data_IF_281095404351
#
_entry.id   IF_281095404351
#
_cell.length_a   1.000
_cell.length_b   1.000
_cell.length_c   1.000
_cell.angle_alpha   90.00
_cell.angle_beta   90.00
_cell.angle_gamma   90.00
#
_symmetry.space_group_name_H-M   'P 1'
#
loop_
_entity.id
_entity.type
_entity.pdbx_description
1 polymer ?
#
# COMPACT_ATOMS: atom_id res chain seq x y z
N UNK A 1 -16.63 22.66 -13.45
CA UNK A 1 -16.20 22.54 -11.96
C UNK A 1 -17.46 22.19 -11.15
N UNK A 2 -17.91 20.49 -10.92
CA UNK A 2 -18.58 20.25 -10.42
C UNK A 2 -18.08 19.32 -9.11
N UNK A 3 -18.51 19.71 -7.71
CA UNK A 3 -18.43 18.69 -6.94
C UNK A 3 -17.58 17.43 -6.52
N UNK A 4 -16.11 18.28 -5.95
CA UNK A 4 -15.05 17.72 -5.19
C UNK A 4 -14.91 17.74 -3.95
N UNK A 5 -15.84 18.46 -3.27
CA UNK A 5 -16.45 18.51 -1.94
C UNK A 5 -17.35 17.23 -0.88
N UNK A 6 -17.77 16.78 -2.11
CA UNK A 6 -18.60 15.67 -1.39
C UNK A 6 -18.07 14.17 -1.33
N UNK A 7 -17.14 13.95 -2.28
CA UNK A 7 -15.84 12.70 -2.47
C UNK A 7 -15.34 12.82 -1.33
N UNK A 8 -14.65 14.19 -0.67
CA UNK A 8 -13.98 14.39 -0.06
C UNK A 8 -14.09 14.01 1.45
N UNK A 9 -15.53 14.24 2.03
CA UNK A 9 -16.13 14.01 3.26
C UNK A 9 -16.19 12.09 3.41
N UNK A 10 -15.98 11.37 2.67
CA UNK A 10 -16.25 9.88 2.40
C UNK A 10 -14.98 9.13 2.71
N UNK A 11 -13.91 10.16 2.31
CA UNK A 11 -12.64 8.95 2.85
C UNK A 11 -12.60 9.54 4.20
N UNK A 12 -12.40 10.47 4.67
CA UNK A 12 -12.88 11.10 5.98
C UNK A 12 -13.31 10.43 6.84
N UNK A 13 -15.00 10.34 6.64
CA UNK A 13 -15.70 9.96 7.41
C UNK A 13 -15.22 8.07 7.69
N UNK A 14 -15.01 7.57 6.29
CA UNK A 14 -14.78 6.01 6.72
C UNK A 14 -13.98 5.61 7.43
N UNK A 15 -12.47 6.61 6.89
CA UNK A 15 -11.29 6.23 7.07
C UNK A 15 -11.85 6.31 9.39
N UNK A 16 -12.40 7.49 9.76
CA UNK A 16 -12.34 8.12 10.74
C UNK A 16 -13.58 7.48 11.62
N UNK A 17 -14.47 6.82 11.47
CA UNK A 17 -16.09 6.05 12.23
C UNK A 17 -15.23 4.53 12.11
N UNK A 18 -14.26 4.01 11.26
CA UNK A 18 -13.97 2.74 11.74
C UNK A 18 -12.91 2.56 13.20
N UNK A 19 -12.27 4.12 13.31
CA UNK A 19 -11.49 4.20 14.02
C UNK A 19 -12.16 3.79 15.59
N UNK A 20 -13.43 4.54 15.91
CA UNK A 20 -14.19 4.63 17.24
C UNK A 20 -14.54 3.47 17.45
N UNK A 21 -14.03 2.59 16.91
CA UNK A 21 -15.09 0.85 17.19
C UNK A 21 -14.20 0.14 17.63
N UNK A 22 -13.16 0.19 17.91
CA UNK A 22 -12.07 -0.74 18.58
C UNK A 22 -11.75 -0.68 20.19
N UNK A 23 -11.81 -1.72 20.50
CA UNK A 23 -11.68 -1.24 22.18
C UNK A 23 -9.95 -1.91 22.17
N UNK A 24 -9.41 -1.28 23.48
CA UNK A 24 -8.49 -1.72 23.84
C UNK A 24 -7.48 -2.30 23.72
N UNK A 25 -6.65 -2.62 22.65
CA UNK A 25 -5.33 -3.41 22.74
C UNK A 25 -4.99 -3.28 21.32
N UNK A 26 -3.90 -2.19 21.21
CA UNK A 26 -3.93 -1.67 19.57
C UNK A 26 -3.01 -2.97 18.76
N UNK A 27 -4.09 -3.79 17.92
CA UNK A 27 -3.58 -4.84 17.40
C UNK A 27 -2.84 -3.87 16.05
N UNK A 28 -1.59 -4.18 15.87
CA UNK A 28 -0.88 -4.15 14.47
C UNK A 28 -1.60 -3.85 13.53
N UNK A 29 -1.54 -2.60 12.72
CA UNK A 29 -2.65 -2.10 11.79
C UNK A 29 -2.18 -1.23 11.04
N UNK A 30 -2.04 -2.01 9.58
CA UNK A 30 -1.81 -1.64 8.18
C UNK A 30 -2.93 -1.04 7.55
N UNK A 31 -2.46 0.07 6.67
CA UNK A 31 -3.41 0.98 5.60
C UNK A 31 -3.23 1.09 4.27
N UNK A 32 -3.52 0.47 3.35
CA UNK A 32 -3.39 0.57 1.53
C UNK A 32 -4.68 1.58 0.80
N UNK A 33 -4.07 2.73 0.73
CA UNK A 33 -4.75 3.83 0.09
C UNK A 33 -4.18 3.95 -1.25
N UNK A 34 -5.44 4.39 -2.37
CA UNK A 34 -5.32 4.81 -3.16
C UNK A 34 -5.94 6.41 -3.54
N UNK A 35 -5.51 7.12 -3.98
CA UNK A 35 -5.37 8.83 -4.77
C UNK A 35 -5.43 9.05 -5.74
N UNK A 36 -6.09 9.52 -6.28
CA UNK A 36 -6.50 9.87 -7.55
C UNK A 36 -5.77 11.12 -7.75
N UNK A 37 -5.20 11.81 -6.91
CA UNK A 37 -3.95 12.95 -7.22
C UNK A 37 -3.27 13.63 -5.94
N UNK A 38 -2.15 14.20 -6.16
CA UNK A 38 -0.59 14.24 -4.99
C UNK A 38 -2.12 15.02 -3.88
N UNK A 39 -2.30 16.24 -3.92
CA UNK A 39 -3.36 16.80 -2.51
C UNK A 39 -3.99 15.87 -2.22
N UNK A 40 -4.79 15.35 -2.62
CA UNK A 40 -5.71 14.17 -1.57
C UNK A 40 -4.43 13.17 -1.09
N UNK A 41 -3.21 12.35 -1.90
CA UNK A 41 -2.43 11.78 -1.46
C UNK A 41 -1.63 12.78 -0.07
N UNK A 42 -1.36 13.74 0.09
CA UNK A 42 -0.69 14.61 1.18
C UNK A 42 -1.97 15.09 2.21
N UNK A 43 -2.90 14.72 2.02
CA UNK A 43 -3.84 14.90 3.29
C UNK A 43 -4.23 13.68 3.43
N UNK A 44 -4.05 12.30 3.05
CA UNK A 44 -4.12 11.21 3.58
C UNK A 44 -3.29 10.64 4.59
N UNK A 45 -1.72 11.24 4.20
CA UNK A 45 -0.45 11.28 4.90
C UNK A 45 -0.46 11.84 5.80
N UNK A 46 -0.66 13.11 5.51
CA UNK A 46 -1.22 13.79 7.64
C UNK A 46 -2.39 13.35 8.12
N UNK A 47 -3.66 13.08 7.97
CA UNK A 47 -4.60 12.47 8.63
C UNK A 47 -3.84 11.06 9.20
N UNK A 48 -2.75 10.31 8.93
CA UNK A 48 -2.64 9.05 9.40
C UNK A 48 -1.43 9.13 9.80
N UNK A 49 -0.72 9.98 9.74
CA UNK A 49 0.50 10.63 10.41
C UNK A 49 -0.22 10.93 12.20
N UNK A 50 -1.15 11.86 11.72
CA UNK A 50 -1.81 12.51 13.17
C UNK A 50 -2.36 11.49 14.52
N UNK A 51 -2.69 10.21 13.24
CA UNK A 51 -3.57 8.91 14.07
C UNK A 51 -2.73 7.78 14.56
N UNK A 52 -1.06 8.69 14.04
CA UNK A 52 -0.19 7.79 15.17
C UNK A 52 0.02 6.84 13.86
N UNK A 53 0.01 6.71 12.62
CA UNK A 53 0.57 5.86 11.51
C UNK A 53 1.46 6.41 11.02
N UNK A 54 3.03 4.98 10.78
CA UNK A 54 3.90 5.64 10.31
C UNK A 54 3.93 5.20 8.92
N UNK A 55 4.20 6.76 7.72
CA UNK A 55 4.08 6.31 6.20
C UNK A 55 5.09 5.31 6.10
N UNK A 56 4.70 3.95 5.22
CA UNK A 56 6.10 3.10 4.38
C UNK A 56 6.54 3.27 2.92
N UNK A 57 5.52 3.72 2.34
CA UNK A 57 5.57 4.01 1.13
C UNK A 57 6.64 4.91 0.84
N UNK A 58 7.70 4.88 0.30
CA UNK A 58 8.76 5.87 -0.08
C UNK A 58 8.53 7.18 -0.60
N UNK A 59 7.76 8.15 -0.23
CA UNK A 59 7.44 9.16 -0.18
C UNK A 59 8.80 10.21 -0.77
N UNK A 60 9.54 10.95 0.37
CA UNK A 60 10.73 10.93 0.53
C UNK A 60 11.71 10.32 0.78
N UNK A 61 12.83 9.68 0.17
CA UNK A 61 13.78 9.14 0.63
C UNK A 61 14.75 9.61 1.82
N UNK A 62 15.10 10.87 1.54
CA UNK A 62 15.36 11.80 2.60
C UNK A 62 15.08 11.49 3.65
N UNK A 63 13.76 11.73 4.03
CA UNK A 63 12.90 11.61 5.40
C UNK A 63 13.03 10.28 6.32
N UNK A 64 13.16 9.13 5.13
CA UNK A 64 13.25 7.95 5.24
C UNK A 64 14.92 7.61 6.16
N UNK A 65 15.73 8.43 5.50
CA UNK A 65 17.17 7.87 5.82
C UNK A 65 17.54 8.80 7.67
N UNK A 66 17.02 10.06 7.80
CA UNK A 66 17.12 10.93 8.40
C UNK A 66 16.07 10.46 9.90
N UNK A 67 15.28 10.08 9.57
CA UNK A 67 13.78 9.85 10.39
C UNK A 67 13.17 8.05 9.75
N UNK A 68 14.51 7.39 9.86
CA UNK A 68 13.98 5.80 9.26
C UNK A 68 12.80 5.55 10.21
N UNK A 69 11.43 4.52 10.03
CA UNK A 69 10.83 4.25 10.11
C UNK A 69 10.82 3.11 11.51
N UNK A 70 10.30 2.94 12.83
CA UNK A 70 10.83 2.16 14.07
C UNK A 70 10.64 0.39 12.74
N UNK A 71 11.95 0.28 13.39
CA UNK A 71 12.02 -1.31 12.56
C UNK A 71 10.93 -2.19 12.65
N UNK A 72 9.90 -2.24 12.95
CA UNK A 72 9.03 -2.90 12.65
C UNK A 72 7.58 -2.62 11.68
N UNK A 73 8.08 -1.08 11.38
CA UNK A 73 6.77 -0.86 10.29
C UNK A 73 6.59 -1.02 9.10
N UNK A 74 7.94 -1.81 8.78
CA UNK A 74 8.79 -1.71 7.43
C UNK A 74 8.58 -3.07 7.34
N UNK A 75 8.44 -4.06 8.02
CA UNK A 75 8.60 -5.47 7.86
C UNK A 75 7.32 -5.86 7.47
N UNK A 76 6.05 -5.11 7.54
CA UNK A 76 5.30 -5.64 6.29
C UNK A 76 3.67 -6.37 7.17
N UNK A 77 4.20 -6.44 8.70
CA UNK A 77 3.65 -7.82 9.31
C UNK A 77 1.86 -6.58 9.62
N UNK A 78 1.13 -7.35 10.11
CA UNK A 78 -0.09 -6.96 10.55
C UNK A 78 -1.43 -8.24 10.86
N UNK A 79 -1.68 -7.49 11.79
CA UNK A 79 -2.99 -8.27 12.40
C UNK A 79 -4.10 -8.11 11.81
N UNK A 80 -4.34 -6.26 11.19
CA UNK A 80 -5.65 -6.09 10.45
C UNK A 80 -4.88 -4.74 9.28
N UNK A 81 -5.48 -5.10 8.28
CA UNK A 81 -5.22 -4.01 7.10
C UNK A 81 -6.16 -3.06 6.73
N UNK A 82 -6.79 -1.91 6.58
CA UNK A 82 -7.26 -1.33 5.93
C UNK A 82 -7.19 -1.16 4.45
N UNK A 83 -8.21 -1.56 3.52
CA UNK A 83 -8.10 -1.48 2.13
C UNK A 83 -8.95 -0.43 1.41
N UNK A 84 -8.57 1.12 0.84
CA UNK A 84 -9.12 1.84 0.60
C UNK A 84 -8.78 2.09 -1.01
N UNK A 85 -9.55 1.50 -2.09
CA UNK A 85 -9.25 1.05 -3.40
C UNK A 85 -10.32 2.11 -4.41
N UNK A 86 -11.41 3.04 -3.45
CA UNK A 86 -12.22 3.35 -4.23
C UNK A 86 -12.16 4.67 -5.35
N UNK A 87 -10.60 5.21 -5.14
CA UNK A 87 -9.95 6.41 -5.73
C UNK A 87 -9.17 5.90 -7.33
N UNK A 88 -9.54 4.69 -7.26
CA UNK A 88 -9.14 3.86 -8.62
C UNK A 88 -10.19 3.71 -10.04
N UNK A 89 -9.78 2.82 -10.65
CA UNK A 89 -10.81 2.03 -11.66
C UNK A 89 -10.29 0.69 -11.63
N UNK A 90 -10.92 -0.51 -11.57
CA UNK A 90 -10.56 -1.58 -11.35
C UNK A 90 -10.82 -2.32 -12.83
N UNK A 91 -10.09 -3.49 -13.13
CA UNK A 91 -10.21 -4.18 -14.51
C UNK A 91 -11.07 -5.43 -13.70
N UNK A 92 -11.29 -5.70 -12.62
CA UNK A 92 -12.74 -6.56 -12.41
C UNK A 92 -13.98 -5.80 -11.62
N UNK A 93 -14.83 -5.64 -11.76
CA UNK A 93 -15.90 -4.79 -11.36
C UNK A 93 -16.29 -5.33 -10.29
N UNK A 94 -16.41 -3.82 -9.38
CA UNK A 94 -16.39 -3.80 -8.05
C UNK A 94 -15.42 -4.35 -6.80
N UNK A 95 -14.35 -4.17 -7.34
CA UNK A 95 -13.41 -4.08 -6.25
C UNK A 95 -12.40 -2.92 -5.96
N UNK A 96 -12.92 -1.92 -6.41
CA UNK A 96 -12.26 -0.36 -6.14
C UNK A 96 -13.88 -0.23 -4.78
N UNK A 97 -13.09 -0.92 -3.66
CA UNK A 97 -14.08 -0.59 -2.78
C UNK A 97 -13.24 -0.43 -1.29
N UNK A 98 -13.84 0.09 0.27
CA UNK A 98 -13.16 -0.07 1.06
C UNK A 98 -13.76 -1.50 1.72
N UNK A 99 -12.64 -1.87 2.22
CA UNK A 99 -13.00 -3.24 3.45
C UNK A 99 -11.78 -3.54 4.21
N UNK A 100 -12.06 -4.08 4.95
CA UNK A 100 -10.74 -4.57 5.89
C UNK A 100 -10.16 -6.29 5.83
N UNK A 101 -9.31 -6.54 5.88
CA UNK A 101 -8.84 -7.89 6.59
C UNK A 101 -8.19 -8.24 7.35
N UNK A 102 -8.26 -9.29 8.29
CA UNK A 102 -7.94 -9.51 9.83
C UNK A 102 -8.10 -11.14 9.70
N UNK A 103 -6.73 -11.29 10.26
CA UNK A 103 -7.21 -13.34 10.95
C UNK A 103 -8.13 -13.27 11.87
N UNK A 104 -9.14 -14.05 11.82
CA UNK A 104 -10.02 -14.33 12.81
C UNK A 104 -9.50 -14.72 14.22
N UNK A 105 -7.86 -15.62 13.97
CA UNK A 105 -7.69 -15.49 15.36
C UNK A 105 -6.37 -14.96 15.70
N UNK A 106 -6.44 -13.56 15.22
CA UNK A 106 -5.54 -12.59 15.63
C UNK A 106 -3.98 -13.28 15.28
N UNK A 107 -3.43 -13.77 14.20
CA UNK A 107 -2.14 -14.31 13.96
C UNK A 107 -1.92 -12.96 13.20
N UNK A 108 -0.44 -12.60 12.92
CA UNK A 108 0.39 -11.64 12.13
C UNK A 108 0.10 -12.34 10.56
N UNK A 109 -0.31 -11.13 10.06
CA UNK A 109 -0.38 -11.53 8.03
C UNK A 109 0.79 -10.79 7.83
N UNK A 110 1.10 -11.03 6.69
CA UNK A 110 2.27 -9.97 5.97
C UNK A 110 1.73 -9.59 4.95
N UNK A 111 2.03 -8.20 4.21
CA UNK A 111 1.54 -6.98 3.58
C UNK A 111 3.69 -7.04 2.73
N UNK A 112 3.81 -7.69 1.71
CA UNK A 112 4.96 -6.87 0.72
C UNK A 112 4.44 -6.10 -0.37
N UNK A 113 5.50 -4.99 -0.05
CA UNK A 113 5.17 -4.09 -1.39
C UNK A 113 6.37 -3.46 -2.07
N UNK A 114 6.06 -3.80 -3.67
CA UNK A 114 7.45 -3.38 -4.38
C UNK A 114 7.17 -2.24 -5.69
N UNK A 115 7.67 -1.67 -5.93
CA UNK A 115 7.69 -0.82 -6.97
C UNK A 115 8.44 -1.03 -8.14
N UNK A 116 7.82 -1.02 -9.67
CA UNK A 116 8.90 -1.15 -10.60
C UNK A 116 9.29 0.03 -11.57
N UNK A 117 10.02 0.69 -11.19
CA UNK A 117 10.38 1.80 -11.74
C UNK A 117 10.11 1.70 -13.49
N UNK A 118 9.47 3.15 -13.77
CA UNK A 118 9.99 3.39 -15.35
C UNK A 118 11.17 3.17 -15.63
N UNK A 119 11.60 2.79 -17.37
CA UNK A 119 12.54 2.72 -17.72
C UNK A 119 13.27 4.17 -17.88
N UNK A 120 12.30 4.92 -18.28
CA UNK A 120 12.75 6.69 -18.16
C UNK A 120 13.35 7.10 -16.93
N UNK A 121 14.16 7.46 -16.73
CA UNK A 121 14.66 8.40 -15.39
C UNK A 121 13.50 9.72 -15.82
N UNK A 122 12.78 10.09 -14.70
CA UNK A 122 11.93 11.10 -14.36
C UNK A 122 12.13 11.19 -12.81
N UNK A 123 12.35 12.62 -12.40
CA UNK A 123 11.88 13.23 -11.14
C UNK A 123 11.11 13.99 -10.87
N UNK A 124 10.05 13.86 -9.81
CA UNK A 124 9.89 12.29 -9.11
C UNK A 124 9.90 11.21 -9.71
N UNK A 125 10.40 10.48 -8.84
CA UNK A 125 10.35 8.64 -10.06
C UNK A 125 8.97 8.48 -9.87
N UNK A 126 8.36 8.08 -11.38
CA UNK A 126 7.57 7.31 -11.45
C UNK A 126 7.66 5.44 -11.65
N UNK A 127 6.27 5.17 -10.96
CA UNK A 127 6.41 4.00 -10.88
C UNK A 127 5.27 3.31 -11.88
N UNK A 128 6.07 2.46 -12.79
CA UNK A 128 5.49 1.79 -13.89
C UNK A 128 4.42 0.83 -13.38
N UNK A 129 4.36 0.18 -12.06
CA UNK A 129 3.76 -0.97 -11.31
C UNK A 129 4.34 -0.86 -10.19
N UNK A 130 3.13 -0.94 -9.06
CA UNK A 130 3.16 -1.21 -8.19
C UNK A 130 2.28 -2.66 -7.33
N UNK A 131 3.12 -3.66 -6.70
CA UNK A 131 3.21 -5.04 -6.52
C UNK A 131 2.70 -4.46 -4.94
N UNK A 132 1.34 -5.13 -4.57
CA UNK A 132 1.12 -5.12 -3.15
C UNK A 132 0.34 -6.83 -2.78
N UNK A 133 1.19 -7.33 -2.14
CA UNK A 133 1.22 -8.73 -1.88
C UNK A 133 0.58 -9.05 -0.33
N UNK A 134 -0.51 -9.92 -0.43
CA UNK A 134 -0.72 -10.50 0.99
C UNK A 134 -0.90 -11.69 1.24
N UNK A 135 0.38 -12.37 2.25
CA UNK A 135 0.15 -13.55 2.22
C UNK A 135 0.08 -13.81 4.03
N UNK A 136 0.20 -15.51 4.28
CA UNK A 136 -0.43 -15.53 5.72
C UNK A 136 0.64 -15.84 6.36
N UNK A 137 1.94 -16.41 6.12
CA UNK A 137 2.85 -16.21 7.25
C UNK A 137 4.31 -15.65 6.72
N UNK A 138 5.25 -15.44 7.47
CA UNK A 138 6.44 -14.69 7.06
C UNK A 138 7.36 -15.53 5.93
N UNK A 139 7.36 -16.56 5.97
CA UNK A 139 8.04 -17.58 5.16
C UNK A 139 7.53 -17.23 3.77
N UNK A 140 6.40 -16.93 3.69
CA UNK A 140 5.55 -16.74 1.94
C UNK A 140 6.17 -15.12 1.54
N UNK A 141 6.02 -13.98 2.85
CA UNK A 141 6.80 -12.99 2.61
C UNK A 141 8.03 -12.94 2.00
N UNK A 142 8.68 -14.11 2.43
CA UNK A 142 9.94 -13.94 2.06
C UNK A 142 10.49 -14.58 0.84
N UNK A 143 9.52 -15.54 0.18
CA UNK A 143 9.49 -16.15 -0.99
C UNK A 143 8.96 -15.10 -1.81
N UNK A 144 7.55 -14.31 -1.91
CA UNK A 144 7.25 -12.90 -2.67
C UNK A 144 8.36 -12.18 -3.11
N UNK A 145 9.14 -11.93 -1.84
CA UNK A 145 9.98 -10.67 -1.79
C UNK A 145 11.38 -10.87 -2.55
N UNK A 146 11.82 -12.45 -2.94
CA UNK A 146 12.93 -13.02 -3.81
C UNK A 146 12.52 -13.00 -5.32
N UNK A 147 11.04 -13.11 -5.27
CA UNK A 147 10.31 -13.34 -6.84
C UNK A 147 10.14 -12.04 -6.98
N UNK A 148 9.55 -10.84 -6.52
CA UNK A 148 9.36 -10.04 -6.66
C UNK A 148 10.97 -8.86 -7.14
N UNK A 149 11.78 -9.52 -6.34
CA UNK A 149 13.35 -9.26 -6.79
C UNK A 149 13.90 -9.76 -8.04
N UNK A 150 13.64 -10.43 -8.21
CA UNK A 150 13.86 -11.41 -9.84
C UNK A 150 13.45 -10.83 -10.96
N UNK A 151 12.06 -10.41 -11.06
CA UNK A 151 11.66 -9.27 -11.63
C UNK A 151 11.68 -8.40 -11.43
N UNK A 152 12.26 -7.55 -11.08
CA UNK A 152 13.32 -6.54 -11.12
C UNK A 152 12.47 -5.37 -10.44
N UNK A 153 11.96 -5.40 -9.36
CA UNK A 153 11.20 -4.59 -8.47
C UNK A 153 11.86 -4.78 -7.49
N UNK A 154 11.47 -2.90 -6.88
CA UNK A 154 12.27 -2.92 -5.61
C UNK A 154 10.97 -2.80 -4.42
N UNK A 155 11.39 -3.55 -3.67
CA UNK A 155 10.43 -4.11 -2.39
C UNK A 155 11.05 -3.10 -0.97
N UNK A 156 9.83 -2.52 -0.88
CA UNK A 156 10.25 -1.71 0.11
C UNK A 156 9.14 -1.90 1.49
N UNK A 157 8.61 -2.70 1.79
CA UNK A 157 7.43 -3.10 3.05
C UNK A 157 8.03 -4.77 2.49
N UNK A 158 8.50 -5.43 3.56
CA UNK A 158 8.74 -6.71 3.55
C UNK A 158 9.55 -6.99 4.76
N UNK A 159 9.60 -8.45 5.32
CA UNK A 159 10.25 -8.92 6.78
C UNK A 159 12.21 -8.88 5.80
N UNK A 160 12.09 -9.06 4.62
CA UNK A 160 13.40 -8.81 4.28
C UNK A 160 14.25 -7.70 4.26
N UNK A 161 14.51 -7.55 5.10
CA UNK A 161 15.23 -6.18 5.59
C UNK A 161 16.94 -5.95 4.75
N UNK A 162 17.34 -6.94 3.93
CA UNK A 162 18.47 -6.73 3.02
C UNK A 162 17.74 -6.13 1.82
N UNK A 163 16.41 -6.93 1.18
CA UNK A 163 15.97 -6.57 -0.07
C UNK A 163 15.46 -5.03 -0.24
N UNK A 164 14.79 -4.60 1.50
CA UNK A 164 14.35 -3.34 1.44
C UNK A 164 15.44 -2.55 1.43
N UNK A 165 16.63 -2.63 1.88
CA UNK A 165 17.51 -1.93 2.02
C UNK A 165 18.21 -1.66 0.63
N UNK A 166 18.43 -2.73 -0.11
CA UNK A 166 18.77 -2.58 -2.09
C UNK A 166 18.03 -1.40 -2.74
N UNK A 167 16.34 -1.74 -1.95
CA UNK A 167 15.56 -0.94 -2.83
C UNK A 167 15.48 0.33 -2.18
N UNK A 168 15.97 0.96 -0.71
CA UNK A 168 16.26 1.94 -0.71
C UNK A 168 17.33 2.57 -1.52
N UNK A 169 18.60 1.74 -1.15
CA UNK A 169 19.69 2.37 -1.94
C UNK A 169 19.88 2.40 -3.73
N UNK A 170 19.20 1.63 -3.92
CA UNK A 170 18.71 1.69 -5.54
C UNK A 170 17.74 3.01 -5.74
N UNK A 171 16.93 3.61 -5.39
CA UNK A 171 16.02 4.57 -5.26
C UNK A 171 16.90 5.78 -5.23
N UNK A 172 18.13 5.92 -3.95
CA UNK A 172 18.74 7.42 -3.99
C UNK A 172 19.97 7.41 -4.85
N UNK A 173 20.78 5.99 -5.64
CA UNK A 173 21.26 6.36 -6.87
C UNK A 173 20.61 6.98 -7.92
N UNK A 174 19.46 6.56 -8.06
CA UNK A 174 18.78 7.31 -8.82
C UNK A 174 18.79 9.16 -9.04
N UNK A 175 19.03 9.11 -7.77
CA UNK A 175 19.82 11.14 -8.10
C UNK A 175 18.03 11.81 -7.42
N UNK A 176 17.23 11.55 -8.03
CA UNK A 176 15.62 11.74 -7.25
C UNK A 176 15.43 11.48 -6.09
N UNK A 177 15.33 12.59 -5.25
CA UNK A 177 14.75 12.31 -3.76
C UNK A 177 13.74 12.17 -3.23
N UNK A 178 12.35 12.17 -4.29
CA UNK A 178 11.16 12.67 -4.24
C UNK A 178 10.65 11.15 -5.01
N UNK A 179 10.11 9.97 -4.71
CA UNK A 179 9.49 8.90 -5.34
C UNK A 179 7.73 9.02 -5.33
N UNK A 180 7.16 10.35 -4.50
CA UNK A 180 6.08 10.70 -4.54
C UNK A 180 4.65 9.77 -4.62
N UNK A 181 4.97 8.10 -4.92
CA UNK A 181 4.01 7.45 -4.80
C UNK A 181 3.17 7.28 -6.22
N UNK A 182 3.41 8.16 -7.23
CA UNK A 182 2.60 7.92 -8.43
C UNK A 182 3.08 6.84 -9.28
N UNK A 183 2.02 5.86 -9.56
CA UNK A 183 2.44 4.76 -9.70
C UNK A 183 1.28 4.46 -11.16
N UNK A 184 1.22 4.06 -12.69
CA UNK A 184 0.51 3.42 -13.41
C UNK A 184 -0.50 2.68 -13.23
N UNK A 185 0.06 2.01 -12.44
CA UNK A 185 -0.86 0.60 -12.38
C UNK A 185 -0.44 0.27 -10.70
N UNK A 186 -2.05 -0.43 -10.11
CA UNK A 186 -1.59 -1.12 -8.94
C UNK A 186 -2.36 -2.81 -9.51
N UNK A 187 -1.35 -3.35 -8.89
CA UNK A 187 -1.62 -4.94 -8.89
C UNK A 187 -1.51 -5.31 -7.03
N UNK A 188 -2.85 -6.14 -6.84
CA UNK A 188 -3.02 -6.65 -5.30
C UNK A 188 -3.20 -7.99 -5.77
N UNK A 189 -2.19 -8.58 -5.00
CA UNK A 189 -2.59 -9.64 -5.00
C UNK A 189 -3.43 -10.71 -3.46
N UNK A 190 -3.66 -11.64 -3.66
CA UNK A 190 -5.22 -11.75 -2.50
C UNK A 190 -5.15 -13.43 -2.93
N UNK A 191 -4.01 -13.99 -3.78
CA UNK A 191 -4.44 -15.71 -3.62
C UNK A 191 -3.94 -15.94 -2.26
N UNK A 192 -3.44 -15.91 -1.58
CA UNK A 192 -2.42 -16.52 -0.23
C UNK A 192 -3.89 -16.21 0.62
N UNK A 193 -4.43 -15.29 0.69
CA UNK A 193 -5.14 -15.02 2.11
C UNK A 193 -7.36 -15.00 1.33
N UNK A 194 -7.12 -14.91 0.26
CA UNK A 194 -8.52 -14.91 -0.53
C UNK A 194 -9.37 -15.24 0.33
N UNK A 195 -9.89 -16.05 1.40
CA UNK A 195 -10.67 -16.56 2.06
C UNK A 195 -10.92 -15.50 3.28
N UNK A 196 -9.99 -14.79 3.69
CA UNK A 196 -10.09 -13.26 4.48
C UNK A 196 -11.27 -12.12 4.09
N UNK A 197 -11.00 -12.63 2.54
CA UNK A 197 -12.08 -10.94 1.89
C UNK A 197 -13.43 -11.29 2.12
N UNK A 198 -13.92 -10.17 1.79
CA UNK A 198 -15.70 -10.13 1.88
C UNK A 198 -15.93 -11.23 0.43
N UNK A 199 -16.84 -11.98 1.26
CA UNK A 199 -17.84 -13.23 0.51
C UNK A 199 -17.58 -13.09 -1.25
N UNK A 200 -18.09 -11.89 -1.32
CA UNK A 200 -18.15 -11.82 -3.08
C UNK A 200 -16.85 -11.07 -3.49
N UNK A 201 -15.66 -10.93 -3.18
CA UNK A 201 -14.40 -10.53 -3.57
C UNK A 201 -13.27 -12.03 -3.37
N UNK A 202 -13.89 -13.08 -3.01
CA UNK A 202 -13.31 -14.41 -2.38
C UNK A 202 -13.17 -15.01 -3.49
N UNK A 203 -13.98 -15.09 -4.45
CA UNK A 203 -13.73 -16.32 -5.98
C UNK A 203 -12.62 -15.47 -6.82
N UNK A 204 -13.06 -13.80 -7.32
CA UNK A 204 -12.78 -13.09 -8.12
C UNK A 204 -10.45 -13.20 -7.32
N UNK A 205 -10.72 -13.14 -6.46
CA UNK A 205 -8.99 -13.27 -5.95
C UNK A 205 -8.36 -14.04 -5.69
N UNK A 206 -8.94 -15.23 -5.76
CA UNK A 206 -8.64 -16.61 -6.01
C UNK A 206 -8.28 -17.43 -7.54
N UNK A 207 -9.03 -16.33 -8.69
CA UNK A 207 -8.57 -16.37 -10.07
C UNK A 207 -7.27 -15.82 -10.37
N UNK A 208 -7.26 -14.62 -9.95
CA UNK A 208 -6.32 -13.60 -10.36
C UNK A 208 -6.29 -12.27 -9.23
N UNK A 209 -4.91 -11.50 -9.21
CA UNK A 209 -4.72 -10.53 -8.19
C UNK A 209 -5.50 -9.69 -9.18
N UNK A 210 -5.72 -8.35 -8.46
CA UNK A 210 -6.71 -7.30 -8.75
C UNK A 210 -5.98 -6.21 -9.06
N UNK A 211 -5.93 -6.44 -10.28
CA UNK A 211 -5.27 -5.08 -10.74
C UNK A 211 -6.58 -3.65 -11.43
N UNK A 212 -5.16 -2.48 -11.06
CA UNK A 212 -6.16 -1.54 -10.50
C UNK A 212 -5.47 -0.14 -11.53
N UNK A 213 -5.91 0.70 -12.53
CA UNK A 213 -5.56 1.55 -13.47
C UNK A 213 -6.34 3.05 -12.78
N UNK A 214 -5.82 4.31 -13.02
CA UNK A 214 -6.03 5.57 -13.16
C UNK A 214 -7.59 5.85 -13.27
N UNK A 215 -8.31 6.15 -12.50
CA UNK A 215 -9.75 6.63 -12.98
C UNK A 215 -9.47 8.13 -13.69
N UNK A 216 -8.78 9.09 -13.72
CA UNK A 216 -8.41 9.76 -14.10
C UNK A 216 -7.02 10.67 -14.01
N UNK A 217 -6.61 11.33 -15.13
CA UNK A 217 -5.15 11.52 -15.45
C UNK A 217 -4.14 9.99 -15.52
N UNK A 218 -2.66 10.26 -15.23
CA UNK A 218 -1.86 8.95 -15.99
C UNK A 218 -1.21 7.93 -14.18
N UNK A 219 -1.84 8.40 -13.12
CA UNK A 219 -1.14 7.98 -11.87
C UNK A 219 -1.95 7.72 -10.75
N UNK A 220 -2.60 6.51 -10.04
CA UNK A 220 -2.53 6.52 -9.27
C UNK A 220 -1.80 6.93 -7.87
N UNK A 221 -2.04 7.52 -6.94
CA UNK A 221 -1.04 7.80 -5.89
C UNK A 221 -1.69 7.14 -4.52
N UNK A 222 -0.14 6.30 -4.59
CA UNK A 222 -0.28 5.05 -3.34
C UNK A 222 -0.09 5.48 -2.34
N UNK A 223 -0.45 5.26 -0.86
CA UNK A 223 -0.17 5.18 0.48
C UNK A 223 -0.17 4.07 1.17
N UNK A 224 1.14 3.21 1.58
CA UNK A 224 0.98 2.11 2.61
C UNK A 224 1.28 2.96 3.93
N UNK A 225 0.76 2.84 5.21
CA UNK A 225 1.50 3.08 6.56
C UNK A 225 1.12 1.94 7.77
N UNK A 226 1.26 1.72 8.42
CA UNK A 226 0.97 0.78 9.32
C UNK A 226 1.44 1.36 11.36
N UNK A 227 0.78 0.89 11.98
CA UNK A 227 0.90 1.49 13.61
C UNK A 227 1.27 -0.04 14.30
#
# INVERSE_FOLDING_TARGET
MKNNRNLFLSLVLGIILFFSSMGTAQAQQSVSTFNNNPEAQLQGIEILKNAGYTVVTPLDIKEIIENPPDAGSLDGSFQENILNFQQAMPLIPRTNRFFSIADPFGTDLYGVVAGKLLAAPSCPIEIEDTQIVFVSTEEKAFEETAELVDQGYLVYVTPDSEAQKEAFITLLKNGCGEINGATRQVTVDFEDVFYLLPRDLQQPARQQPFIYIPEDGDFIWVVNASQ
#
